data_IF_508345634240
#
_entry.id   IF_508345634240
#
_cell.length_a   1.000
_cell.length_b   1.000
_cell.length_c   1.000
_cell.angle_alpha   90.00
_cell.angle_beta   90.00
_cell.angle_gamma   90.00
#
_symmetry.space_group_name_H-M   'P 1'
#
loop_
_entity.id
_entity.type
_entity.pdbx_description
1 polymer ?
#
# COMPACT_ATOMS: atom_id res chain seq x y z
N UNK A 1 -9.37 -17.34 14.12
CA UNK A 1 -9.93 -18.98 13.39
C UNK A 1 -11.07 -18.09 12.36
N UNK A 2 -10.43 -18.59 11.26
CA UNK A 2 -11.64 -18.19 10.19
C UNK A 2 -13.32 -17.64 10.34
N UNK A 3 -13.69 -18.03 11.46
CA UNK A 3 -14.95 -18.28 12.14
C UNK A 3 -15.13 -17.42 12.29
N UNK A 4 -14.20 -16.43 13.34
CA UNK A 4 -14.38 -14.98 13.80
C UNK A 4 -14.58 -13.79 12.90
N UNK A 5 -13.85 -13.82 11.44
CA UNK A 5 -13.63 -13.73 11.01
C UNK A 5 -14.98 -13.14 9.96
N UNK A 6 -15.60 -14.01 9.66
CA UNK A 6 -16.98 -14.00 9.01
C UNK A 6 -18.00 -13.45 9.74
N UNK A 7 -17.93 -13.60 11.26
CA UNK A 7 -19.18 -12.91 11.86
C UNK A 7 -18.87 -11.77 12.28
N UNK A 8 -17.51 -10.94 12.36
CA UNK A 8 -17.30 -9.31 12.77
C UNK A 8 -17.28 -8.70 11.60
N UNK A 9 -16.89 -9.11 10.01
CA UNK A 9 -17.13 -8.54 9.27
C UNK A 9 -18.10 -7.90 8.41
N UNK A 10 -19.35 -7.60 9.51
CA UNK A 10 -20.46 -6.65 8.84
C UNK A 10 -21.14 -5.21 9.56
N UNK A 11 -20.53 -5.06 10.37
CA UNK A 11 -20.97 -4.27 11.93
C UNK A 11 -19.95 -2.89 11.90
N UNK A 12 -18.55 -2.72 11.18
CA UNK A 12 -17.94 -1.65 11.22
C UNK A 12 -16.98 -0.88 10.18
N UNK A 13 -17.27 -1.71 8.94
CA UNK A 13 -16.66 -1.57 7.71
C UNK A 13 -16.33 -0.20 7.23
N UNK A 14 -15.77 0.74 8.10
CA UNK A 14 -15.07 1.98 7.75
C UNK A 14 -14.62 1.16 5.90
N UNK A 15 -14.86 1.97 4.77
CA UNK A 15 -14.92 1.46 3.80
C UNK A 15 -12.96 1.57 3.45
N UNK A 16 -12.13 0.21 3.16
CA UNK A 16 -11.00 0.15 3.21
C UNK A 16 -10.33 2.00 2.36
N UNK A 17 -11.21 2.31 1.16
CA UNK A 17 -10.90 3.24 1.00
C UNK A 17 -10.79 4.80 1.42
N UNK A 18 -11.53 4.54 3.03
CA UNK A 18 -11.42 5.85 3.85
C UNK A 18 -9.87 5.72 4.91
N UNK A 19 -9.36 4.12 4.56
CA UNK A 19 -8.64 4.44 5.54
C UNK A 19 -7.17 4.08 4.81
N UNK A 20 -7.26 4.59 3.16
CA UNK A 20 -6.79 4.79 2.60
C UNK A 20 -6.44 6.00 2.52
N UNK A 21 -7.50 7.02 2.46
CA UNK A 21 -7.54 8.21 2.13
C UNK A 21 -6.97 8.87 3.28
N UNK A 22 -7.28 8.38 4.78
CA UNK A 22 -6.49 8.90 6.33
C UNK A 22 -5.33 8.54 6.09
N UNK A 23 -4.87 7.67 5.39
CA UNK A 23 -3.51 6.92 5.76
C UNK A 23 -2.42 8.04 5.04
N UNK A 24 -2.84 8.51 3.51
CA UNK A 24 -2.39 9.32 2.69
C UNK A 24 -2.70 10.58 3.05
N UNK A 25 -3.31 11.10 3.54
CA UNK A 25 -2.94 12.46 4.44
C UNK A 25 -2.51 12.75 5.78
N UNK A 26 -2.29 11.70 6.98
CA UNK A 26 -1.28 11.84 7.51
C UNK A 26 -0.13 11.45 6.96
N UNK A 27 0.60 11.07 6.24
CA UNK A 27 1.62 10.86 5.58
C UNK A 27 2.16 12.48 5.13
N UNK A 28 1.07 12.90 3.78
CA UNK A 28 0.92 14.09 3.90
C UNK A 28 1.53 15.27 4.75
N UNK A 29 0.79 15.38 5.92
CA UNK A 29 1.13 15.59 7.13
C UNK A 29 2.86 15.56 7.26
N UNK A 30 2.69 14.63 8.32
CA UNK A 30 4.31 13.45 8.28
C UNK A 30 5.63 14.29 7.40
N UNK A 31 5.14 13.94 6.39
CA UNK A 31 6.02 15.05 5.21
C UNK A 31 5.86 16.46 5.25
N UNK A 32 5.30 17.03 5.29
CA UNK A 32 5.49 18.25 5.40
C UNK A 32 6.31 18.91 6.44
N UNK A 33 5.71 18.03 7.89
CA UNK A 33 6.18 18.97 9.29
C UNK A 33 7.70 18.33 9.27
N UNK A 34 8.45 17.17 8.44
CA UNK A 34 9.75 16.67 7.91
C UNK A 34 10.48 17.85 6.92
N UNK A 35 9.59 17.97 6.62
CA UNK A 35 10.37 19.80 5.83
C UNK A 35 10.53 20.84 6.47
N UNK A 36 9.01 21.31 7.04
CA UNK A 36 9.26 22.40 8.05
C UNK A 36 10.01 22.21 9.29
N UNK A 37 10.96 21.32 9.35
CA UNK A 37 11.35 21.05 10.58
C UNK A 37 13.12 21.30 10.53
N UNK A 38 13.26 20.40 8.85
CA UNK A 38 14.49 20.84 8.27
C UNK A 38 14.60 22.26 7.92
N UNK A 39 14.22 22.88 7.41
CA UNK A 39 13.93 23.91 6.82
C UNK A 39 13.98 25.40 7.67
N UNK A 40 13.56 25.15 8.94
CA UNK A 40 12.95 26.38 10.29
C UNK A 40 14.09 25.91 11.37
N UNK A 41 14.87 24.94 11.04
CA UNK A 41 15.52 24.71 12.62
C UNK A 41 17.28 24.92 12.23
N UNK A 42 17.69 25.61 13.12
CA UNK A 42 19.50 25.57 12.26
C UNK A 42 20.10 25.08 13.32
N UNK A 43 19.44 24.01 14.19
CA UNK A 43 20.20 22.56 14.97
C UNK A 43 19.35 22.08 15.32
N UNK A 44 18.37 21.25 14.13
CA UNK A 44 17.33 20.27 14.87
C UNK A 44 18.35 18.70 16.20
N UNK A 45 17.78 18.52 16.58
CA UNK A 45 18.05 17.45 17.61
C UNK A 45 18.29 15.90 16.85
N UNK A 46 19.01 15.74 17.01
CA UNK A 46 19.72 14.71 16.34
C UNK A 46 19.03 13.62 16.38
N UNK A 47 17.83 13.65 17.50
CA UNK A 47 16.85 11.94 17.86
C UNK A 47 15.80 12.62 16.81
N UNK A 48 15.42 13.66 16.50
CA UNK A 48 14.13 14.57 16.10
C UNK A 48 14.23 14.27 14.74
N UNK A 49 15.63 14.47 14.27
CA UNK A 49 16.54 14.18 12.61
C UNK A 49 16.20 12.64 12.35
N UNK A 50 16.51 12.01 13.44
CA UNK A 50 16.58 10.59 13.36
C UNK A 50 14.97 9.85 13.30
N UNK A 51 14.10 10.33 14.10
CA UNK A 51 13.13 9.72 13.85
C UNK A 51 11.92 10.57 12.57
N UNK A 52 12.65 11.57 12.45
CA UNK A 52 11.75 12.35 11.27
C UNK A 52 12.25 11.16 9.57
N UNK A 53 13.51 11.59 9.60
CA UNK A 53 13.55 10.26 8.59
C UNK A 53 13.48 8.99 8.75
N UNK A 54 13.12 8.60 9.68
CA UNK A 54 12.70 7.20 10.18
C UNK A 54 10.98 7.02 9.81
N UNK A 55 10.39 7.45 9.56
CA UNK A 55 9.23 7.87 9.36
C UNK A 55 8.86 7.76 7.91
N UNK A 56 9.46 8.40 7.36
CA UNK A 56 9.19 8.43 5.68
C UNK A 56 8.89 6.55 5.21
N UNK A 57 10.38 5.98 5.13
CA UNK A 57 10.51 4.22 4.87
C UNK A 57 8.91 4.11 5.57
N UNK A 58 8.74 4.09 6.72
CA UNK A 58 7.57 3.33 7.70
C UNK A 58 5.78 3.81 6.91
N UNK A 59 5.52 5.14 6.83
CA UNK A 59 4.94 5.65 5.87
C UNK A 59 4.73 4.89 4.90
N UNK A 60 5.85 4.53 4.15
CA UNK A 60 5.96 4.16 2.53
C UNK A 60 5.68 2.55 2.77
N UNK A 61 5.67 2.28 3.72
CA UNK A 61 5.76 0.55 3.91
C UNK A 61 4.52 0.20 4.56
N UNK A 62 3.67 1.61 5.32
CA UNK A 62 2.50 1.81 6.01
C UNK A 62 1.25 1.49 4.79
N UNK A 63 1.60 2.45 3.81
CA UNK A 63 0.67 2.59 2.20
C UNK A 63 0.54 1.34 1.59
N UNK A 64 1.97 0.41 1.39
CA UNK A 64 1.79 -1.29 0.69
C UNK A 64 1.18 -1.53 1.32
N UNK A 65 1.31 -2.10 2.55
CA UNK A 65 0.69 -3.09 3.32
C UNK A 65 -1.30 -2.65 3.09
N UNK A 66 -1.37 -1.65 3.50
CA UNK A 66 -2.54 -1.14 3.45
C UNK A 66 -2.82 -1.61 2.11
N UNK A 67 -2.92 -1.42 0.65
CA UNK A 67 -2.50 -1.95 -0.35
C UNK A 67 -2.24 -3.68 -0.40
N UNK A 68 -1.88 -4.06 -0.03
CA UNK A 68 -1.86 -5.36 0.14
C UNK A 68 -3.27 -6.09 1.00
N UNK A 69 -3.56 -5.89 1.72
CA UNK A 69 -4.67 -5.73 2.40
C UNK A 69 -6.01 -5.25 1.36
N UNK A 70 -6.07 -4.72 1.10
CA UNK A 70 -7.07 -3.93 -0.25
C UNK A 70 -7.63 -4.63 -0.95
N UNK A 71 -6.07 -5.18 -1.54
CA UNK A 71 -5.81 -6.44 -3.21
C UNK A 71 -6.79 -7.67 -2.58
N UNK A 72 -6.07 -8.18 -1.05
CA UNK A 72 -7.07 -9.37 -0.71
C UNK A 72 -8.32 -9.60 0.09
N UNK A 73 -8.96 -8.48 0.58
CA UNK A 73 -10.01 -8.03 0.14
C UNK A 73 -10.98 -8.38 -1.28
N UNK A 74 -10.30 -7.21 -1.71
CA UNK A 74 -10.82 -7.40 -3.27
C UNK A 74 -10.97 -8.72 -4.44
N UNK A 75 -9.78 -9.42 -4.14
CA UNK A 75 -9.61 -10.88 -4.02
C UNK A 75 -10.39 -11.65 -3.57
N UNK A 76 -10.80 -11.62 -2.41
CA UNK A 76 -11.69 -12.78 -1.58
C UNK A 76 -13.49 -12.39 -1.77
N UNK A 77 -13.37 -11.57 -1.54
CA UNK A 77 -14.78 -10.71 -2.11
C UNK A 77 -15.37 -10.13 -2.87
N UNK A 78 -15.08 -10.34 -4.13
CA UNK A 78 -15.16 -10.00 -5.21
C UNK A 78 -15.57 -11.81 -6.21
N UNK A 79 -14.27 -12.66 -5.39
CA UNK A 79 -14.54 -14.25 -5.47
C UNK A 79 -16.00 -14.87 -5.07
N UNK A 80 -16.77 -14.25 -4.13
CA UNK A 80 -17.72 -14.79 -3.53
C UNK A 80 -18.85 -14.68 -4.42
N UNK A 81 -18.79 -13.33 -4.88
CA UNK A 81 -19.85 -12.83 -6.06
C UNK A 81 -20.30 -13.99 -7.23
N UNK A 82 -19.01 -14.31 -7.53
CA UNK A 82 -18.71 -14.96 -8.52
C UNK A 82 -19.45 -16.56 -8.41
N UNK A 83 -19.58 -17.00 -7.44
CA UNK A 83 -20.00 -18.72 -7.02
C UNK A 83 -21.82 -18.87 -7.43
N UNK A 84 -22.02 -18.10 -8.01
CA UNK A 84 -23.73 -18.00 -8.07
C UNK A 84 -23.79 -18.48 -9.95
N UNK A 85 -22.38 -18.81 -10.37
CA UNK A 85 -22.36 -18.95 -11.70
C UNK A 85 -21.55 -20.67 -11.71
N UNK A 86 -22.05 -21.56 -11.78
CA UNK A 86 -21.27 -23.05 -12.45
C UNK A 86 -20.22 -23.24 -11.79
N UNK A 87 -20.16 -24.37 -10.98
CA UNK A 87 -19.35 -25.46 -10.89
C UNK A 87 -18.63 -25.85 -12.13
N UNK A 88 -17.30 -24.99 -12.54
CA UNK A 88 -16.23 -25.89 -13.82
C UNK A 88 -15.36 -24.71 -13.81
N UNK A 89 -15.03 -23.61 -14.35
CA UNK A 89 -14.39 -22.71 -14.68
C UNK A 89 -12.72 -22.22 -13.82
N UNK A 90 -11.88 -22.87 -14.20
CA UNK A 90 -10.92 -22.35 -13.46
C UNK A 90 -10.74 -20.33 -13.78
N UNK A 91 -11.53 -19.67 -13.56
CA UNK A 91 -11.21 -18.15 -13.67
C UNK A 91 -10.46 -17.85 -12.47
N UNK A 92 -9.39 -17.04 -12.93
CA UNK A 92 -8.26 -16.63 -11.71
C UNK A 92 -9.55 -15.74 -10.91
N UNK A 93 -9.55 -16.05 -9.25
CA UNK A 93 -10.68 -15.95 -8.42
C UNK A 93 -10.09 -14.49 -8.19
N UNK A 94 -11.04 -13.59 -7.98
CA UNK A 94 -10.84 -12.17 -7.52
C UNK A 94 -9.87 -10.91 -8.06
N UNK A 95 -9.48 -11.39 -9.24
CA UNK A 95 -8.55 -10.01 -9.96
C UNK A 95 -7.94 -10.17 -10.04
N UNK A 96 -6.76 -10.85 -9.75
CA UNK A 96 -4.98 -11.35 -9.37
C UNK A 96 -4.76 -12.75 -10.06
N UNK A 97 -3.61 -12.89 -10.56
CA UNK A 97 -3.16 -14.51 -11.32
C UNK A 97 -1.83 -14.54 -11.06
N UNK A 98 -1.90 -15.02 -9.31
CA UNK A 98 -0.41 -15.61 -8.89
C UNK A 98 0.26 -16.92 -9.33
N UNK A 99 1.26 -16.81 -9.47
CA UNK A 99 1.98 -18.12 -9.73
C UNK A 99 1.57 -19.28 -8.64
N UNK A 100 1.77 -20.19 -9.29
CA UNK A 100 2.18 -21.39 -8.33
C UNK A 100 0.80 -21.82 -8.26
N UNK A 101 -0.02 -22.97 -8.49
CA UNK A 101 -1.49 -23.38 -8.48
C UNK A 101 -1.97 -23.61 -7.30
N UNK A 102 -1.27 -22.78 -5.97
CA UNK A 102 -1.93 -22.60 -4.20
C UNK A 102 -2.80 -21.38 -4.33
N UNK A 103 -3.54 -21.55 -3.42
CA UNK A 103 -4.11 -20.39 -2.85
C UNK A 103 -3.35 -19.08 -2.19
N UNK A 104 -3.36 -17.78 -2.75
CA UNK A 104 -2.26 -17.21 -2.08
C UNK A 104 -2.80 -16.70 -0.57
N UNK A 105 -1.69 -16.30 0.05
CA UNK A 105 -1.39 -15.95 1.26
C UNK A 105 -1.23 -14.83 1.34
N UNK A 106 -1.08 -13.83 2.69
CA UNK A 106 -0.84 -12.82 3.03
C UNK A 106 0.80 -12.23 2.24
N UNK A 107 1.34 -13.00 2.10
CA UNK A 107 2.79 -12.55 1.69
C UNK A 107 2.79 -12.42 0.14
N UNK A 108 1.83 -13.17 -0.35
CA UNK A 108 1.57 -12.93 -2.22
C UNK A 108 0.99 -11.48 -2.66
N UNK A 109 0.12 -11.04 -1.32
CA UNK A 109 -0.44 -9.90 -1.69
C UNK A 109 0.68 -8.51 -1.14
N UNK A 110 1.43 -8.64 0.07
CA UNK A 110 2.24 -7.82 0.39
C UNK A 110 3.43 -7.68 -0.63
N UNK A 111 4.01 -8.57 -1.33
CA UNK A 111 5.12 -9.14 -2.60
C UNK A 111 4.12 -8.06 -3.49
N UNK A 112 2.96 -8.53 -4.37
CA UNK A 112 2.47 -7.70 -5.33
C UNK A 112 2.38 -6.35 -5.04
N UNK A 113 2.09 -6.19 -3.55
CA UNK A 113 2.03 -4.58 -3.65
C UNK A 113 3.13 -3.42 -3.37
N UNK A 114 3.66 -4.38 -2.87
CA UNK A 114 5.33 -3.37 -3.04
C UNK A 114 6.19 -3.57 -3.31
N UNK A 115 5.73 -4.41 -4.73
CA UNK A 115 6.66 -3.94 -6.08
C UNK A 115 6.21 -3.24 -7.13
N UNK A 116 4.66 -3.21 -6.56
CA UNK A 116 4.04 -1.83 -6.94
C UNK A 116 4.81 -0.60 -6.72
N UNK A 117 4.69 -0.64 -5.05
CA UNK A 117 5.23 0.55 -4.75
C UNK A 117 6.65 0.61 -5.25
N UNK A 118 7.49 0.00 -5.55
CA UNK A 118 9.14 -0.08 -5.82
C UNK A 118 9.09 1.03 -6.94
N UNK A 119 7.81 0.72 -7.79
CA UNK A 119 7.86 0.90 -8.93
C UNK A 119 8.56 0.08 -10.22
N UNK A 120 9.02 -1.66 -9.55
CA UNK A 120 9.14 -2.66 -10.03
C UNK A 120 8.32 -3.16 -10.99
N UNK A 121 8.41 -3.31 -12.46
CA UNK A 121 7.28 -3.79 -13.57
C UNK A 121 7.32 -5.40 -13.02
N UNK A 122 7.72 -6.27 -12.36
CA UNK A 122 8.93 -7.50 -12.34
C UNK A 122 7.56 -8.17 -11.13
N UNK A 123 6.39 -8.06 -11.24
CA UNK A 123 5.27 -8.57 -10.62
C UNK A 123 5.02 -9.85 -11.52
N UNK A 124 5.08 -11.18 -11.19
CA UNK A 124 4.97 -12.63 -11.94
C UNK A 124 3.36 -12.68 -11.80
N UNK A 125 2.94 -11.50 -11.36
CA UNK A 125 1.24 -11.79 -10.70
C UNK A 125 0.59 -11.20 -12.20
N UNK A 126 -0.54 -11.78 -12.70
CA UNK A 126 -1.30 -11.13 -13.42
C UNK A 126 -2.61 -10.28 -13.11
N UNK A 127 -2.72 -9.19 -13.64
CA UNK A 127 -4.74 -8.63 -13.13
C UNK A 127 -5.51 -8.53 -14.17
N UNK A 128 -6.41 -9.66 -13.58
CA UNK A 128 -7.58 -10.34 -14.59
C UNK A 128 -8.73 -9.74 -14.68
N UNK A 129 -8.78 -8.35 -13.46
CA UNK A 129 -10.44 -7.57 -13.63
C UNK A 129 -10.26 -6.38 -13.57
N UNK A 130 -11.34 -5.63 -14.21
CA UNK A 130 -11.40 -4.22 -14.19
C UNK A 130 -11.26 -3.05 -13.09
N UNK A 131 -12.17 -4.08 -12.29
CA UNK A 131 -12.21 -3.11 -10.54
C UNK A 131 -10.51 -3.36 -9.83
N UNK A 132 -9.77 -4.54 -10.27
CA UNK A 132 -8.46 -4.81 -9.74
C UNK A 132 -7.25 -3.69 -10.54
N UNK A 133 -7.85 -3.08 -11.50
CA UNK A 133 -6.80 -2.75 -12.34
C UNK A 133 -6.81 -0.90 -11.88
N UNK A 134 -7.95 -0.91 -11.64
CA UNK A 134 -8.43 0.80 -11.35
C UNK A 134 -7.93 0.57 -10.04
N UNK A 135 -7.98 -0.15 -8.85
CA UNK A 135 -7.17 0.00 -7.77
C UNK A 135 -5.66 -0.17 -7.69
N UNK A 136 -5.10 -1.03 -8.52
CA UNK A 136 -3.61 -0.98 -9.04
C UNK A 136 -3.35 0.27 -9.47
N UNK A 137 -4.06 0.91 -10.34
CA UNK A 137 -3.87 1.99 -10.85
C UNK A 137 -3.72 3.30 -10.04
N UNK A 138 -4.80 3.54 -9.35
CA UNK A 138 -4.45 4.51 -8.11
C UNK A 138 -3.24 4.26 -7.06
N UNK A 139 -3.20 3.40 -6.81
CA UNK A 139 -1.96 2.57 -5.79
C UNK A 139 -0.56 2.74 -6.27
N UNK A 140 -0.17 2.58 -7.93
CA UNK A 140 0.53 3.38 -8.84
C UNK A 140 0.65 4.39 -9.04
N UNK A 141 0.07 5.26 -9.24
CA UNK A 141 -0.11 6.95 -8.68
C UNK A 141 0.19 7.49 -7.49
N UNK A 142 0.24 7.02 -6.79
CA UNK A 142 0.12 7.23 -5.05
C UNK A 142 1.65 6.80 -4.75
N UNK A 143 2.05 5.57 -5.15
CA UNK A 143 3.37 5.54 -5.28
C UNK A 143 4.36 6.15 -6.20
N UNK A 144 4.00 6.46 -7.19
CA UNK A 144 5.45 7.11 -7.85
C UNK A 144 5.24 8.29 -6.87
N UNK A 145 4.48 9.31 -6.70
CA UNK A 145 4.12 10.85 -6.02
C UNK A 145 5.29 10.57 -4.88
N UNK A 146 4.75 9.50 -3.94
CA UNK A 146 5.91 9.29 -2.47
C UNK A 146 7.36 8.88 -2.97
N UNK A 147 7.41 8.10 -4.24
CA UNK A 147 8.81 7.76 -4.22
C UNK A 147 9.98 9.44 -4.43
N UNK A 148 8.89 10.50 -5.20
CA UNK A 148 9.24 11.59 -5.78
C UNK A 148 9.49 12.37 -3.88
N UNK A 149 8.61 12.13 -3.25
CA UNK A 149 9.06 13.11 -1.66
C UNK A 149 10.17 12.33 -1.09
N UNK A 150 10.45 10.77 -1.05
CA UNK A 150 11.45 10.16 -0.79
C UNK A 150 12.59 10.98 -0.92
N UNK A 151 13.21 10.55 -2.03
CA UNK A 151 14.01 11.09 -3.13
C UNK A 151 14.34 13.01 -2.97
N UNK A 152 13.12 14.12 -2.81
CA UNK A 152 13.36 15.38 -1.93
C UNK A 152 13.77 15.65 -0.70
N UNK A 153 12.95 14.26 -0.25
CA UNK A 153 13.63 14.83 1.57
C UNK A 153 15.41 14.25 1.59
N UNK A 154 15.39 13.12 0.94
CA UNK A 154 17.05 12.97 0.83
C UNK A 154 18.13 14.03 0.56
N UNK A 155 17.62 14.54 -0.71
CA UNK A 155 18.06 15.46 -1.09
C UNK A 155 18.20 16.73 -0.30
N UNK A 156 16.68 17.35 0.38
CA UNK A 156 17.26 18.19 1.28
C UNK A 156 17.93 17.94 2.43
N UNK A 157 18.05 16.83 3.09
CA UNK A 157 18.99 16.32 4.18
C UNK A 157 20.50 16.42 3.65
N UNK A 158 21.16 15.60 2.57
CA UNK A 158 22.04 15.31 2.53
C UNK A 158 22.39 17.57 2.20
N UNK A 159 21.80 17.87 1.57
CA UNK A 159 22.25 19.51 1.24
C UNK A 159 22.20 20.05 2.52
N UNK A 160 21.48 19.94 3.66
CA UNK A 160 21.78 20.21 5.15
C UNK A 160 22.54 19.53 6.13
N UNK A 161 23.14 18.78 5.81
CA UNK A 161 24.82 18.30 6.60
C UNK A 161 25.83 18.71 5.67
N UNK A 162 25.81 18.94 4.65
CA UNK A 162 27.10 19.34 3.79
C UNK A 162 27.26 20.57 3.75
N UNK A 163 26.80 21.43 4.09
CA UNK A 163 26.70 23.06 4.93
C UNK A 163 27.13 23.38 6.02
#
# INVERSE_FOLDING_TARGET
TTAYLKKNARRGDIPVSIIFAITIAVICVALLSVFELIASSKSPSPFALALSLASIPLGWFTIHTMAALHYAHLYWFAGDAGKAGGKGSPTPHGGLDFPGKAEPAGWDFLYFSTVIGMTAQTADTGITTTPMRRAVLLHSVVSFFFNTVIVAAVVNVAVSIGH
#
